data_IF_981302292039
#
_entry.id   IF_981302292039
#
_cell.length_a   1.000
_cell.length_b   1.000
_cell.length_c   1.000
_cell.angle_alpha   90.00
_cell.angle_beta   90.00
_cell.angle_gamma   90.00
#
_symmetry.space_group_name_H-M   'P 1'
#
loop_
_entity.id
_entity.type
_entity.pdbx_description
1 polymer ?
#
# COMPACT_ATOMS: atom_id res chain seq x y z
N UNK A 1 -37.02 9.01 -14.23
CA UNK A 1 -36.23 8.45 -14.18
C UNK A 1 -35.07 9.46 -15.18
N UNK A 2 -34.28 10.24 -15.45
CA UNK A 2 -33.85 10.40 -16.71
C UNK A 2 -33.32 9.20 -17.47
N UNK A 3 -33.18 9.65 -19.08
CA UNK A 3 -32.50 8.86 -20.18
C UNK A 3 -31.84 8.11 -20.31
N UNK A 4 -30.32 8.98 -19.43
CA UNK A 4 -29.37 8.75 -18.84
C UNK A 4 -29.29 7.70 -18.00
N UNK A 5 -30.33 7.21 -16.77
CA UNK A 5 -30.13 6.79 -15.85
C UNK A 5 -30.67 5.34 -16.63
N UNK A 6 -31.70 5.61 -17.55
CA UNK A 6 -32.71 3.96 -17.91
C UNK A 6 -31.68 3.61 -19.04
N UNK A 7 -30.51 4.33 -19.49
CA UNK A 7 -29.43 3.70 -20.43
C UNK A 7 -28.29 2.77 -19.28
N UNK A 8 -28.07 3.55 -18.26
CA UNK A 8 -26.83 3.25 -17.39
C UNK A 8 -27.47 1.92 -16.91
N UNK A 9 -28.71 1.51 -16.67
CA UNK A 9 -29.45 0.59 -15.94
C UNK A 9 -29.64 -0.37 -16.76
N UNK A 10 -29.48 -0.53 -18.11
CA UNK A 10 -29.06 -0.92 -19.33
C UNK A 10 -27.95 -1.98 -19.26
N UNK A 11 -27.10 -0.82 -19.41
CA UNK A 11 -25.46 -1.30 -19.79
C UNK A 11 -25.54 -2.49 -18.12
N UNK A 12 -25.96 -1.98 -17.17
CA UNK A 12 -25.61 -2.58 -15.64
C UNK A 12 -26.16 -4.22 -15.93
N UNK A 13 -27.37 -4.20 -16.62
CA UNK A 13 -27.72 -5.32 -16.70
C UNK A 13 -27.18 -5.96 -17.64
N UNK A 14 -26.64 -5.82 -19.09
CA UNK A 14 -25.70 -6.22 -20.24
C UNK A 14 -24.94 -6.91 -19.60
N UNK A 15 -23.82 -5.90 -18.75
CA UNK A 15 -22.97 -6.85 -18.03
C UNK A 15 -23.30 -7.61 -17.08
N UNK A 16 -24.11 -7.86 -16.20
CA UNK A 16 -24.41 -8.25 -15.12
C UNK A 16 -24.80 -10.21 -16.34
N UNK A 17 -25.78 -10.14 -17.05
CA UNK A 17 -25.39 -11.51 -18.19
C UNK A 17 -24.43 -11.10 -18.56
N UNK A 18 -23.68 -10.94 -18.78
CA UNK A 18 -21.96 -11.47 -19.90
C UNK A 18 -21.23 -12.36 -18.75
N UNK A 19 -21.09 -11.65 -17.40
CA UNK A 19 -20.61 -12.41 -16.60
C UNK A 19 -21.50 -13.89 -16.03
N UNK A 20 -22.79 -13.62 -15.91
CA UNK A 20 -23.02 -14.80 -15.74
C UNK A 20 -23.03 -16.53 -16.83
N UNK A 21 -22.64 -15.88 -18.22
CA UNK A 21 -22.33 -16.81 -19.10
C UNK A 21 -21.33 -17.85 -18.41
N UNK A 22 -20.11 -17.55 -17.91
CA UNK A 22 -19.47 -18.64 -17.05
C UNK A 22 -19.16 -19.22 -16.13
N UNK A 23 -19.69 -20.12 -16.62
CA UNK A 23 -19.72 -21.28 -15.92
C UNK A 23 -18.83 -22.85 -16.42
N UNK A 24 -17.53 -22.97 -15.70
CA UNK A 24 -17.25 -24.19 -15.81
C UNK A 24 -17.24 -24.90 -14.92
N UNK A 25 -17.31 -26.36 -14.73
CA UNK A 25 -17.44 -27.82 -13.86
C UNK A 25 -15.72 -27.68 -13.91
N UNK A 26 -15.26 -28.08 -12.89
CA UNK A 26 -13.50 -28.97 -12.65
C UNK A 26 -13.65 -30.07 -13.33
N UNK A 27 -12.72 -30.64 -14.01
CA UNK A 27 -12.69 -31.98 -14.62
C UNK A 27 -10.95 -32.35 -13.93
N UNK A 28 -11.13 -33.58 -13.21
CA UNK A 28 -9.68 -33.80 -12.63
C UNK A 28 -8.72 -33.78 -14.16
N UNK A 29 -7.24 -33.61 -14.08
CA UNK A 29 -6.63 -33.87 -15.13
C UNK A 29 -6.81 -33.08 -16.44
N UNK A 30 -7.81 -32.21 -16.83
CA UNK A 30 -7.74 -31.51 -17.63
C UNK A 30 -8.36 -30.23 -17.69
N UNK A 31 -8.57 -29.38 -16.38
CA UNK A 31 -9.15 -28.15 -15.71
C UNK A 31 -7.45 -27.62 -15.11
N UNK A 32 -7.01 -26.66 -16.25
CA UNK A 32 -5.95 -25.90 -15.73
C UNK A 32 -6.10 -25.30 -14.24
N UNK A 33 -5.29 -25.36 -13.49
CA UNK A 33 -5.09 -24.51 -11.91
C UNK A 33 -4.15 -23.69 -12.50
N UNK A 34 -4.49 -22.53 -12.38
CA UNK A 34 -3.44 -21.17 -12.76
C UNK A 34 -2.71 -20.78 -11.42
N UNK A 35 -2.03 -20.23 -11.28
CA UNK A 35 -1.51 -19.59 -10.02
C UNK A 35 -2.26 -18.59 -9.47
N UNK A 36 -3.19 -17.87 -10.87
CA UNK A 36 -4.17 -16.73 -10.31
C UNK A 36 -5.22 -16.66 -11.19
N UNK A 37 -6.56 -16.34 -11.56
CA UNK A 37 -7.56 -15.77 -12.23
C UNK A 37 -8.40 -14.72 -11.50
N UNK A 38 -8.54 -13.92 -12.42
CA UNK A 38 -9.36 -12.02 -12.13
C UNK A 38 -10.16 -12.71 -10.89
N UNK A 39 -9.92 -12.22 -9.95
CA UNK A 39 -11.30 -12.11 -8.67
C UNK A 39 -12.20 -11.16 -8.70
N UNK A 40 -12.50 -10.26 -10.12
CA UNK A 40 -13.61 -9.17 -10.13
C UNK A 40 -14.66 -10.16 -11.00
N UNK A 41 -15.77 -9.33 -10.36
CA UNK A 41 -16.82 -10.05 -11.04
C UNK A 41 -18.05 -8.92 -11.56
N UNK A 42 -19.45 -8.96 -11.92
CA UNK A 42 -20.12 -8.00 -12.76
C UNK A 42 -19.70 -6.40 -12.19
N UNK A 43 -20.25 -6.40 -10.64
CA UNK A 43 -19.91 -5.43 -10.01
C UNK A 43 -18.60 -4.54 -10.27
N UNK A 44 -17.55 -5.02 -10.04
CA UNK A 44 -16.39 -4.09 -10.20
C UNK A 44 -15.96 -3.56 -12.03
N UNK A 45 -16.72 -4.53 -12.81
CA UNK A 45 -16.76 -4.49 -14.26
C UNK A 45 -17.26 -3.30 -14.66
N UNK A 46 -18.86 -3.09 -14.17
CA UNK A 46 -19.63 -2.03 -13.90
C UNK A 46 -19.26 -0.82 -13.43
N UNK A 47 -18.32 -0.78 -12.25
CA UNK A 47 -18.20 0.71 -11.79
C UNK A 47 -16.81 1.39 -12.69
N UNK A 48 -16.23 0.54 -13.16
CA UNK A 48 -15.31 0.65 -13.67
C UNK A 48 -15.93 1.42 -15.13
N UNK A 49 -16.50 0.67 -16.50
CA UNK A 49 -17.40 1.10 -17.41
C UNK A 49 -17.85 2.70 -17.02
N UNK A 50 -18.65 2.51 -15.49
CA UNK A 50 -19.50 3.66 -15.56
C UNK A 50 -18.55 5.00 -15.43
N UNK A 51 -17.03 5.20 -14.70
CA UNK A 51 -16.28 6.26 -14.54
C UNK A 51 -15.66 6.27 -15.77
N UNK A 52 -16.17 5.38 -17.13
CA UNK A 52 -15.64 5.88 -18.30
C UNK A 52 -16.27 6.27 -19.05
N UNK A 53 -18.22 5.93 -18.90
CA UNK A 53 -18.94 6.70 -19.31
C UNK A 53 -19.72 7.91 -18.89
N UNK A 54 -19.26 8.25 -17.67
CA UNK A 54 -19.14 9.80 -16.70
C UNK A 54 -18.59 10.40 -17.33
N UNK A 55 -17.06 9.90 -18.40
CA UNK A 55 -16.30 11.05 -18.43
C UNK A 55 -15.63 11.36 -17.33
N UNK A 56 -15.51 10.89 -15.66
CA UNK A 56 -14.56 11.43 -14.61
C UNK A 56 -13.75 9.97 -14.55
N UNK A 57 -12.13 10.00 -15.59
CA UNK A 57 -11.68 8.92 -14.99
C UNK A 57 -10.13 9.25 -14.63
N UNK A 58 -10.02 10.28 -13.85
CA UNK A 58 -9.26 11.01 -12.71
C UNK A 58 -9.75 10.58 -11.58
N UNK A 59 -8.87 10.66 -10.74
CA UNK A 59 -9.04 10.23 -8.85
C UNK A 59 -10.00 11.16 -8.30
N UNK A 60 -11.57 10.67 -7.84
CA UNK A 60 -12.87 11.54 -7.56
C UNK A 60 -13.16 10.95 -6.48
N UNK A 61 -14.74 10.95 -6.61
CA UNK A 61 -15.20 10.52 -5.57
C UNK A 61 -15.04 9.34 -5.24
N UNK A 62 -15.01 8.10 -6.31
CA UNK A 62 -14.63 6.99 -5.76
C UNK A 62 -13.05 6.09 -5.42
N UNK A 63 -12.73 7.14 -5.89
CA UNK A 63 -11.21 6.92 -4.95
C UNK A 63 -10.94 6.92 -3.64
N UNK A 64 -11.80 8.18 -3.19
CA UNK A 64 -11.51 8.50 -1.67
C UNK A 64 -12.83 7.96 -0.94
N UNK A 65 -13.10 7.00 -1.51
CA UNK A 65 -14.49 6.36 -0.80
C UNK A 65 -13.65 5.38 -0.44
N UNK A 66 -12.97 4.89 -1.62
CA UNK A 66 -12.11 3.57 -1.57
C UNK A 66 -10.66 3.87 -0.49
N UNK A 67 -10.26 4.86 -0.68
CA UNK A 67 -9.25 5.48 0.94
C UNK A 67 -9.79 5.63 2.07
N UNK A 68 -10.84 6.02 2.08
CA UNK A 68 -11.66 5.71 3.56
C UNK A 68 -11.99 4.51 4.23
N UNK A 69 -12.90 3.64 3.29
CA UNK A 69 -13.08 2.47 3.29
C UNK A 69 -12.02 1.13 3.72
N UNK A 70 -10.86 1.46 3.33
CA UNK A 70 -9.58 0.50 3.42
C UNK A 70 -8.98 1.24 4.61
N UNK A 71 -8.96 2.43 4.97
CA UNK A 71 -8.39 2.70 6.07
C UNK A 71 -9.20 2.26 7.12
N UNK A 72 -10.69 2.10 7.42
CA UNK A 72 -11.21 1.76 7.94
C UNK A 72 -11.33 0.90 8.37
N UNK A 73 -11.25 -0.13 7.59
CA UNK A 73 -11.05 -2.08 7.23
C UNK A 73 -9.62 -1.92 7.51
N UNK A 74 -8.43 -1.80 7.96
CA UNK A 74 -7.36 -1.81 7.96
C UNK A 74 -7.48 -1.55 9.60
N UNK A 75 -8.14 -0.15 10.31
CA UNK A 75 -7.87 0.27 11.58
C UNK A 75 -6.81 1.20 12.16
N UNK A 76 -7.25 2.64 10.48
CA UNK A 76 -5.67 3.68 10.87
C UNK A 76 -6.74 4.41 10.14
N UNK A 77 -6.36 5.74 10.86
CA UNK A 77 -6.62 7.18 10.17
C UNK A 77 -7.11 7.57 8.96
N UNK A 78 -6.08 6.93 8.18
CA UNK A 78 -5.49 8.02 6.85
C UNK A 78 -5.52 7.14 5.59
N UNK A 79 -5.75 7.03 4.78
CA UNK A 79 -4.88 6.54 2.91
C UNK A 79 -5.02 7.15 1.57
N UNK A 80 -4.08 7.00 1.48
CA UNK A 80 -3.73 8.02 0.23
C UNK A 80 -3.32 6.43 -1.22
N UNK A 81 -4.15 6.88 -1.78
CA UNK A 81 -3.96 5.66 -3.21
C UNK A 81 -3.09 6.32 -4.15
N UNK A 82 -2.41 4.93 -4.83
CA UNK A 82 -1.32 5.49 -5.50
C UNK A 82 -1.70 4.32 -6.97
N UNK A 83 -0.65 4.41 -8.06
CA UNK A 83 -1.04 3.74 -9.08
C UNK A 83 -0.17 1.76 -8.64
N UNK A 84 0.47 1.77 -7.69
CA UNK A 84 0.90 0.61 -7.36
C UNK A 84 1.54 0.55 -5.85
N UNK A 85 1.58 -0.76 -5.80
CA UNK A 85 2.61 -1.16 -4.17
C UNK A 85 4.06 -0.78 -4.62
N UNK A 86 4.29 -0.46 -5.34
CA UNK A 86 5.53 -0.66 -5.67
C UNK A 86 5.87 1.45 -5.32
N UNK A 87 5.02 1.81 -6.09
CA UNK A 87 4.67 3.37 -6.04
C UNK A 87 4.31 4.15 -4.40
N UNK A 88 3.98 3.12 -4.04
CA UNK A 88 3.45 3.01 -2.49
C UNK A 88 4.60 3.05 -1.58
N UNK A 89 5.54 1.83 -1.42
CA UNK A 89 6.81 2.34 -1.00
C UNK A 89 7.66 3.10 -1.56
N UNK A 90 7.86 3.85 -2.93
CA UNK A 90 8.34 5.15 -3.00
C UNK A 90 8.12 5.59 -2.24
N UNK A 91 7.48 6.13 -2.58
CA UNK A 91 6.12 7.60 -2.15
C UNK A 91 6.25 7.12 -0.06
N UNK A 92 6.23 6.19 0.27
CA UNK A 92 6.25 6.52 1.93
C UNK A 92 7.46 6.75 2.44
N UNK A 93 8.51 6.26 1.90
CA UNK A 93 10.22 6.36 1.77
C UNK A 93 10.18 8.17 1.64
N UNK A 94 10.22 8.78 0.35
CA UNK A 94 10.25 9.83 0.18
C UNK A 94 9.59 10.77 1.02
N UNK A 95 8.34 10.58 1.84
CA UNK A 95 7.68 10.70 3.12
C UNK A 95 8.71 11.47 4.23
N UNK A 96 9.42 9.93 4.65
CA UNK A 96 10.22 10.20 5.07
C UNK A 96 11.72 11.00 5.06
N UNK A 97 11.68 11.11 3.92
CA UNK A 97 13.46 11.97 3.67
C UNK A 97 12.83 13.38 3.61
N UNK A 98 11.63 13.93 3.36
CA UNK A 98 11.00 15.28 3.30
C UNK A 98 11.50 16.17 4.55
N UNK A 99 12.38 17.46 3.78
CA UNK A 99 12.67 18.62 4.96
C UNK A 99 11.95 18.61 5.93
N UNK A 100 10.25 18.27 5.58
CA UNK A 100 9.58 18.61 7.16
C UNK A 100 9.55 17.72 7.72
N UNK A 101 9.77 16.72 7.42
CA UNK A 101 9.63 15.69 8.31
C UNK A 101 10.97 15.65 9.93
N UNK A 102 10.79 15.81 11.45
CA UNK A 102 11.88 16.04 12.05
C UNK A 102 12.50 14.36 12.13
N UNK A 103 13.58 14.65 12.23
CA UNK A 103 14.37 13.32 12.33
C UNK A 103 14.25 12.91 11.17
N UNK A 104 13.75 13.16 9.70
CA UNK A 104 14.29 12.28 8.39
C UNK A 104 15.30 11.53 8.13
N UNK A 105 15.08 10.72 7.43
CA UNK A 105 16.16 9.76 6.73
C UNK A 105 16.75 10.88 5.99
N UNK A 106 18.40 10.66 5.83
CA UNK A 106 19.05 11.72 5.02
C UNK A 106 20.06 10.77 4.19
N UNK A 107 20.43 11.31 3.40
CA UNK A 107 20.91 10.77 1.71
C UNK A 107 22.62 9.81 2.79
N UNK A 108 22.36 8.16 2.35
CA UNK A 108 23.62 7.27 2.77
C UNK A 108 23.08 6.78 4.09
N UNK A 109 22.24 7.03 4.74
CA UNK A 109 21.55 6.53 5.95
C UNK A 109 21.03 5.28 5.61
N UNK A 110 21.07 4.17 6.77
CA UNK A 110 20.65 2.80 6.45
C UNK A 110 19.16 2.10 6.91
N UNK A 111 18.81 1.66 5.78
CA UNK A 111 17.42 0.95 6.16
C UNK A 111 17.56 0.29 5.91
N UNK A 112 17.24 -1.18 7.11
CA UNK A 112 17.32 -2.72 7.29
C UNK A 112 16.05 -3.09 6.91
N UNK A 113 16.08 -4.02 5.80
CA UNK A 113 14.85 -5.06 5.31
C UNK A 113 15.55 -6.31 5.20
N UNK A 114 14.38 -7.05 4.97
CA UNK A 114 14.98 -8.80 4.92
C UNK A 114 15.77 -9.06 2.98
N UNK A 115 16.43 -9.89 2.85
CA UNK A 115 17.06 -10.24 2.27
C UNK A 115 16.13 -11.13 1.13
N UNK A 116 15.19 -11.95 2.09
CA UNK A 116 14.00 -12.44 0.83
C UNK A 116 12.75 -11.80 0.74
N UNK A 117 12.33 -10.85 0.32
CA UNK A 117 11.63 -9.56 -0.25
C UNK A 117 11.67 -9.56 -1.89
N UNK A 118 10.44 -8.64 -2.11
CA UNK A 118 10.47 -8.41 -3.08
C UNK A 118 11.34 -6.86 -3.83
N UNK A 119 11.81 -6.76 -5.21
CA UNK A 119 12.51 -6.04 -5.57
C UNK A 119 12.22 -4.38 -5.27
N UNK A 120 10.98 -3.93 -5.66
CA UNK A 120 10.75 -2.93 -5.02
C UNK A 120 9.79 -2.39 -3.66
N UNK A 121 10.51 -3.35 -2.45
CA UNK A 121 10.65 -3.03 -1.16
C UNK A 121 12.00 -2.37 -1.16
N UNK A 122 13.35 -2.80 -1.71
CA UNK A 122 14.67 -2.59 -1.58
C UNK A 122 15.04 -1.26 -3.24
N UNK A 123 14.67 -1.49 -3.55
CA UNK A 123 15.37 -0.39 -5.35
C UNK A 123 14.46 1.03 -4.46
N UNK A 124 13.21 1.67 -3.85
CA UNK A 124 13.09 2.33 -2.82
C UNK A 124 14.07 2.95 -2.28
N UNK A 125 14.44 2.17 -1.42
CA UNK A 125 15.50 2.40 -0.58
C UNK A 125 16.47 3.37 -1.38
N UNK A 126 17.53 3.16 -2.14
CA UNK A 126 18.52 3.79 -3.06
C UNK A 126 17.73 4.99 -3.83
N UNK A 127 16.27 5.04 -4.89
CA UNK A 127 15.94 6.12 -5.16
C UNK A 127 15.85 7.16 -4.09
N UNK A 128 15.74 6.83 -2.56
CA UNK A 128 15.71 8.06 -2.06
C UNK A 128 16.83 8.62 -1.35
N UNK A 129 18.19 7.84 -2.04
CA UNK A 129 19.38 7.91 -1.58
C UNK A 129 19.92 7.58 -0.01
N UNK A 130 19.06 6.32 0.17
CA UNK A 130 19.82 5.71 1.65
C UNK A 130 19.94 4.27 1.11
N UNK A 131 20.90 3.67 2.17
CA UNK A 131 21.71 2.41 2.22
C UNK A 131 20.78 1.59 2.69
N UNK A 132 20.62 0.46 1.66
CA UNK A 132 19.79 -0.95 2.07
C UNK A 132 20.73 -1.70 2.92
N UNK A 133 20.13 -2.28 4.15
CA UNK A 133 21.54 -3.16 4.56
C UNK A 133 20.18 -4.43 4.61
N UNK A 134 20.76 -5.27 3.90
CA UNK A 134 19.96 -6.60 3.76
C UNK A 134 20.59 -7.35 4.94
N UNK A 135 19.37 -8.34 5.61
CA UNK A 135 19.81 -9.34 6.60
C UNK A 135 19.01 -10.21 6.61
N UNK A 136 19.08 -11.73 7.09
CA UNK A 136 18.34 -12.85 6.88
C UNK A 136 16.83 -12.73 7.38
N UNK A 137 16.56 -14.09 7.18
CA UNK A 137 15.19 -14.46 8.12
C UNK A 137 15.01 -15.72 8.29
N UNK A 138 13.84 -15.71 9.25
CA UNK A 138 13.57 -16.37 9.55
C UNK A 138 13.18 -18.15 9.23
N UNK A 139 13.48 -19.27 9.00
CA UNK A 139 13.52 -20.30 7.80
C UNK A 139 12.20 -21.32 8.21
N UNK A 140 11.31 -20.64 9.37
CA UNK A 140 9.99 -21.49 9.36
C UNK A 140 8.91 -20.61 8.80
N UNK A 141 8.96 -19.09 9.11
CA UNK A 141 8.16 -17.56 8.62
C UNK A 141 8.63 -17.33 7.50
N UNK A 142 10.07 -17.21 6.85
CA UNK A 142 10.10 -16.57 5.80
C UNK A 142 10.13 -14.95 6.41
N UNK A 143 9.88 -14.76 7.80
CA UNK A 143 9.84 -12.64 7.82
C UNK A 143 11.34 -12.62 8.19
N UNK A 144 11.43 -11.12 8.61
CA UNK A 144 12.61 -10.55 9.28
C UNK A 144 13.43 -10.85 10.34
N UNK A 145 14.58 -12.14 10.52
CA UNK A 145 14.77 -12.11 11.74
C UNK A 145 14.98 -11.32 12.71
N UNK A 146 14.91 -10.93 14.09
CA UNK A 146 14.61 -9.73 14.51
C UNK A 146 15.97 -9.98 15.45
N UNK A 147 16.68 -10.78 15.31
CA UNK A 147 17.70 -10.94 15.95
C UNK A 147 18.89 -10.26 14.93
N UNK A 148 19.12 -10.63 13.24
CA UNK A 148 19.70 -10.18 12.41
C UNK A 148 19.21 -8.65 12.36
N UNK A 149 18.09 -8.24 12.77
CA UNK A 149 18.22 -6.35 12.65
C UNK A 149 18.74 -6.23 13.92
N UNK A 150 19.05 -6.61 15.22
CA UNK A 150 19.57 -5.94 16.50
C UNK A 150 21.46 -5.54 16.04
N UNK A 151 21.97 -6.64 15.44
CA UNK A 151 23.12 -7.08 14.88
C UNK A 151 23.83 -5.88 13.53
N UNK A 152 22.58 -5.31 12.90
CA UNK A 152 22.80 -4.95 11.81
C UNK A 152 22.79 -3.06 12.02
N UNK A 153 21.71 -2.76 12.92
CA UNK A 153 22.13 -1.55 13.19
C UNK A 153 23.49 -0.19 13.96
N UNK A 154 23.49 -0.04 13.34
CA UNK A 154 24.59 1.33 13.35
C UNK A 154 24.24 2.48 13.81
N UNK A 155 25.41 3.70 13.97
CA UNK A 155 24.87 5.02 13.77
C UNK A 155 24.24 5.58 12.61
N UNK A 156 24.42 5.00 11.89
CA UNK A 156 23.59 5.44 10.55
C UNK A 156 22.35 4.82 10.20
N UNK A 157 21.99 4.20 11.24
CA UNK A 157 20.31 3.68 10.58
C UNK A 157 19.51 4.36 11.35
N UNK A 158 18.21 4.08 10.62
CA UNK A 158 17.18 5.22 10.13
C UNK A 158 15.73 4.51 10.16
N UNK A 159 15.73 3.41 9.61
CA UNK A 159 14.68 2.64 9.63
C UNK A 159 14.84 1.05 9.43
N UNK A 160 13.54 0.43 9.57
CA UNK A 160 13.31 -0.76 9.68
C UNK A 160 12.05 -0.97 8.32
N UNK A 161 12.46 -1.33 7.45
CA UNK A 161 11.17 -1.58 6.04
C UNK A 161 11.17 -3.49 6.38
N UNK A 162 10.39 -3.58 7.74
CA UNK A 162 10.05 -5.43 7.39
C UNK A 162 8.66 -5.51 6.42
N UNK A 163 8.67 -7.10 5.91
CA UNK A 163 7.93 -7.63 4.46
C UNK A 163 7.04 -8.54 5.27
N UNK A 164 5.81 -8.38 5.13
CA UNK A 164 4.83 -9.17 5.59
C UNK A 164 4.32 -10.24 4.25
N UNK A 165 5.62 -10.87 4.08
CA UNK A 165 5.95 -11.68 3.24
C UNK A 165 4.50 -12.83 3.13
N UNK A 166 4.48 -13.56 1.65
CA UNK A 166 3.32 -14.17 1.27
C UNK A 166 2.05 -14.22 2.21
N UNK A 167 1.80 -12.83 3.25
CA UNK A 167 0.42 -12.78 3.76
C UNK A 167 1.14 -13.15 5.62
N UNK A 168 2.44 -13.34 6.02
CA UNK A 168 2.52 -13.79 7.38
C UNK A 168 2.90 -12.41 7.97
N UNK A 169 2.56 -12.33 9.17
CA UNK A 169 2.99 -11.33 9.72
C UNK A 169 4.40 -10.97 10.46
N UNK A 170 5.21 -10.67 10.25
CA UNK A 170 6.34 -10.49 10.98
C UNK A 170 6.27 -10.72 12.80
N UNK A 171 7.29 -10.88 13.40
CA UNK A 171 6.69 -10.12 14.92
C UNK A 171 6.88 -8.81 15.11
N UNK A 172 5.86 -8.18 15.23
CA UNK A 172 5.94 -6.43 14.89
C UNK A 172 6.05 -5.93 16.28
N UNK A 173 5.83 -7.07 17.68
CA UNK A 173 6.31 -6.47 19.13
C UNK A 173 7.84 -6.58 18.85
N UNK A 174 8.83 -7.55 18.95
CA UNK A 174 10.21 -7.14 18.87
C UNK A 174 10.61 -5.80 17.93
N UNK A 175 10.06 -5.90 16.62
CA UNK A 175 10.47 -5.10 15.71
C UNK A 175 10.14 -3.53 16.28
N UNK A 176 8.83 -3.25 16.71
CA UNK A 176 8.81 -1.92 17.44
C UNK A 176 9.10 -1.57 18.46
N UNK A 177 9.89 -2.71 19.68
CA UNK A 177 10.50 -2.60 21.09
C UNK A 177 11.90 -2.03 19.97
N UNK A 178 12.27 -2.49 19.20
CA UNK A 178 13.78 -2.65 18.31
C UNK A 178 13.51 -0.77 18.03
N UNK A 179 12.70 -0.60 17.45
CA UNK A 179 12.81 0.75 16.61
C UNK A 179 12.39 1.79 17.48
N UNK A 180 11.43 1.45 18.85
CA UNK A 180 11.65 2.51 19.67
C UNK A 180 12.66 3.11 20.48
N UNK A 181 13.72 1.70 20.65
CA UNK A 181 14.73 1.66 21.69
C UNK A 181 15.72 2.34 21.45
N UNK A 182 16.07 2.52 19.16
CA UNK A 182 16.81 2.92 18.37
C UNK A 182 16.48 4.16 18.06
N UNK A 183 15.15 4.96 18.44
CA UNK A 183 14.41 6.11 17.40
C UNK A 183 14.76 5.73 16.47
N UNK A 184 14.53 4.28 15.74
CA UNK A 184 14.23 4.25 14.09
C UNK A 184 12.91 4.27 13.46
N UNK A 185 12.25 4.66 12.36
CA UNK A 185 11.27 4.16 11.82
C UNK A 185 10.85 3.38 11.34
N UNK A 186 9.29 3.09 11.35
CA UNK A 186 9.19 1.30 10.65
C UNK A 186 8.41 1.75 9.28
N UNK A 187 8.65 1.13 8.53
CA UNK A 187 8.21 1.12 7.20
C UNK A 187 7.61 -0.56 6.73
N UNK A 188 6.16 -0.72 6.76
CA UNK A 188 5.91 -2.12 6.83
C UNK A 188 5.49 -1.80 5.40
N UNK A 189 5.73 -3.19 4.99
CA UNK A 189 5.74 -3.59 3.60
C UNK A 189 4.04 -4.28 3.58
N UNK A 190 3.01 -4.34 3.26
CA UNK A 190 2.03 -5.08 3.47
C UNK A 190 1.41 -5.11 2.10
N UNK A 191 1.68 -5.08 1.27
CA UNK A 191 1.64 -5.51 -0.33
C UNK A 191 1.21 -6.95 -0.47
N UNK A 192 1.68 -8.18 0.51
CA UNK A 192 1.15 -9.29 0.16
C UNK A 192 0.23 -10.01 1.28
N UNK A 193 -0.08 -8.73 2.32
CA UNK A 193 -0.64 -9.16 3.85
C UNK A 193 -1.95 -8.19 3.97
N UNK A 194 -2.78 -8.52 3.09
CA UNK A 194 -4.32 -7.45 3.06
C UNK A 194 -4.63 -8.34 4.33
N UNK A 195 -5.44 -7.74 5.27
CA UNK A 195 -6.08 -8.42 6.40
C UNK A 195 -5.55 -8.97 7.44
N UNK A 196 -3.90 -9.93 7.00
CA UNK A 196 -3.17 -9.93 8.03
C UNK A 196 -3.20 -10.03 9.56
N UNK A 197 -2.98 -10.40 10.51
CA UNK A 197 -3.19 -9.68 11.99
C UNK A 197 -2.31 -10.71 12.74
N UNK A 198 -1.20 -9.98 13.39
CA UNK A 198 -0.17 -10.22 14.48
C UNK A 198 -0.93 -9.82 15.76
N UNK A 199 -1.10 -10.87 16.78
CA UNK A 199 -1.93 -10.59 17.84
C UNK A 199 -2.94 -9.58 18.08
N UNK A 200 -4.35 -10.12 17.26
CA UNK A 200 -5.14 -9.26 17.17
C UNK A 200 -5.49 -8.24 16.56
N UNK A 201 -4.50 -7.40 16.02
CA UNK A 201 -4.53 -6.33 15.29
C UNK A 201 -3.68 -6.38 14.07
N UNK A 202 -4.25 -5.71 13.05
CA UNK A 202 -4.27 -5.51 11.79
C UNK A 202 -2.49 -5.00 11.42
N UNK A 203 -2.14 -5.75 10.23
CA UNK A 203 -0.73 -5.16 9.81
C UNK A 203 -0.84 -4.12 8.94
N UNK A 204 0.14 -3.08 9.01
CA UNK A 204 -0.35 -2.09 8.47
C UNK A 204 -0.83 -0.89 9.46
N UNK A 205 -0.66 -1.42 10.84
CA UNK A 205 -0.84 -0.26 11.99
C UNK A 205 -0.19 -0.28 13.05
N UNK A 206 1.35 -0.47 12.91
CA UNK A 206 2.40 -0.73 14.02
C UNK A 206 3.34 0.59 13.57
N UNK A 207 3.91 0.62 12.13
CA UNK A 207 4.57 1.76 12.12
C UNK A 207 4.31 2.95 11.87
N UNK A 208 5.11 3.79 11.41
CA UNK A 208 4.69 5.14 11.13
C UNK A 208 3.88 5.21 9.55
N UNK A 209 4.57 4.42 8.27
CA UNK A 209 3.76 4.25 7.33
C UNK A 209 3.82 2.65 6.73
N UNK A 210 2.38 2.30 6.66
CA UNK A 210 2.19 1.07 5.74
C UNK A 210 1.55 1.08 4.30
N UNK A 211 2.51 0.37 3.27
CA UNK A 211 2.20 -0.10 1.91
C UNK A 211 1.29 -1.17 1.32
N UNK A 212 0.44 -1.25 0.28
CA UNK A 212 -0.47 -2.15 0.03
C UNK A 212 -0.52 -2.43 -1.18
N UNK A 213 -0.13 -3.46 -1.95
CA UNK A 213 -0.73 -3.40 -3.69
C UNK A 213 -2.18 -3.48 -3.81
N UNK A 214 -2.52 -2.94 -5.10
CA UNK A 214 -3.37 -3.88 -5.73
C UNK A 214 -3.08 -4.39 -6.87
N UNK A 215 -2.23 -4.92 -7.06
CA UNK A 215 -2.23 -5.62 -8.62
C UNK A 215 -3.13 -6.83 -8.65
N UNK A 216 -2.88 -6.91 -10.15
CA UNK A 216 -3.82 -7.82 -10.45
C UNK A 216 -3.77 -9.56 -9.53
N UNK A 217 -2.25 -9.90 -9.09
CA UNK A 217 -2.01 -10.91 -8.00
C UNK A 217 -2.37 -10.99 -6.72
N UNK A 218 -3.32 -9.61 -6.25
CA UNK A 218 -3.19 -9.67 -4.70
C UNK A 218 -4.75 -9.25 -4.50
N UNK A 219 -4.65 -9.89 -2.91
CA UNK A 219 -6.02 -10.13 -2.38
C UNK A 219 -7.12 -9.26 -2.85
N UNK A 220 -7.22 -8.15 -3.10
CA UNK A 220 -8.25 -7.29 -3.74
C UNK A 220 -7.54 -6.31 -5.07
N UNK A 221 -8.16 -6.15 -6.33
CA UNK A 221 -7.56 -5.56 -7.04
C UNK A 221 -8.02 -4.27 -7.97
N UNK A 222 -7.11 -3.00 -7.84
CA UNK A 222 -7.72 -2.23 -9.40
C UNK A 222 -6.90 -2.68 -10.44
N UNK A 223 -6.39 -3.89 -10.43
CA UNK A 223 -5.82 -3.96 -12.14
C UNK A 223 -4.08 -3.48 -11.73
N UNK A 224 -4.26 -2.49 -11.19
CA UNK A 224 -2.82 -1.39 -10.96
C UNK A 224 -3.18 -0.85 -9.49
N UNK A 225 -2.59 -0.98 -8.59
CA UNK A 225 -3.08 0.40 -7.74
C UNK A 225 -2.09 -0.19 -6.38
N UNK A 226 -1.89 0.82 -5.65
CA UNK A 226 -1.18 0.76 -3.99
C UNK A 226 -1.96 1.44 -3.12
N UNK A 227 -1.78 1.60 -2.12
CA UNK A 227 -2.03 2.77 -0.86
C UNK A 227 -0.68 2.75 -0.10
N UNK A 228 -1.05 3.72 0.30
CA UNK A 228 -0.28 4.37 1.71
C UNK A 228 -1.41 4.49 2.49
N UNK A 229 -0.95 3.65 3.82
CA UNK A 229 -1.66 4.46 4.93
C UNK A 229 -0.44 5.04 6.46
N UNK A 230 -1.17 5.97 7.61
CA UNK A 230 -0.40 6.14 8.59
C UNK A 230 -1.78 6.31 9.64
N UNK A 231 -1.21 6.72 10.79
CA UNK A 231 -2.02 7.25 11.63
C UNK A 231 -1.63 9.15 11.64
N UNK A 232 -0.46 9.43 10.98
CA UNK A 232 0.27 10.60 10.99
C UNK A 232 -0.58 11.35 9.96
N UNK A 233 -0.90 12.65 10.44
CA UNK A 233 -1.70 13.70 9.61
C UNK A 233 -0.98 13.93 8.65
N UNK A 234 0.66 14.71 8.86
CA UNK A 234 1.78 15.10 8.57
C UNK A 234 2.46 14.06 7.18
N UNK A 235 2.69 12.97 7.65
CA UNK A 235 2.47 11.92 6.39
C UNK A 235 1.51 11.84 5.70
N UNK A 236 0.47 11.92 6.12
CA UNK A 236 -0.27 11.32 4.94
C UNK A 236 -0.53 12.79 3.91
N UNK A 237 -0.55 14.06 4.60
CA UNK A 237 -0.76 15.26 3.81
C UNK A 237 0.99 15.32 2.58
N UNK A 238 1.71 15.32 3.51
CA UNK A 238 2.98 15.01 1.87
C UNK A 238 3.01 13.98 1.28
N UNK A 239 2.58 12.91 1.51
CA UNK A 239 1.82 11.59 0.47
C UNK A 239 1.31 12.39 -0.84
N UNK A 240 0.31 12.75 -0.31
CA UNK A 240 -0.84 13.25 -1.00
C UNK A 240 -0.43 14.30 -2.18
N UNK A 241 0.45 15.55 -1.77
CA UNK A 241 1.08 16.36 -1.95
C UNK A 241 2.35 15.89 -3.40
N UNK A 242 3.07 15.13 -2.43
CA UNK A 242 4.27 14.75 -3.69
C UNK A 242 3.67 13.42 -4.74
N UNK A 243 2.31 12.61 -4.62
CA UNK A 243 1.75 11.71 -5.69
C UNK A 243 1.07 12.84 -6.23
N UNK A 244 0.64 14.32 -6.14
CA UNK A 244 0.17 15.46 -6.89
C UNK A 244 1.38 16.40 -7.47
N UNK A 245 2.41 15.84 -7.77
CA UNK A 245 3.43 17.20 -8.03
C UNK A 245 3.91 18.13 -7.26
N UNK A 246 3.63 17.90 -5.79
CA UNK A 246 4.06 18.93 -5.02
C UNK A 246 2.85 19.66 -5.22
N UNK A 247 1.78 19.70 -5.53
CA UNK A 247 0.69 20.18 -5.25
C UNK A 247 -0.41 20.54 -4.14
N UNK A 248 -0.49 21.40 -3.16
CA UNK A 248 -1.37 21.67 -2.00
C UNK A 248 -2.31 21.40 -2.25
N UNK A 249 -3.36 21.43 -3.59
CA UNK A 249 -4.92 21.47 -3.39
C UNK A 249 -5.76 20.65 -2.81
N UNK A 250 -5.36 19.20 -2.52
CA UNK A 250 -5.93 18.56 -1.34
C UNK A 250 -5.49 18.47 -0.45
N UNK A 251 -4.96 19.05 0.50
CA UNK A 251 -4.07 19.23 1.73
C UNK A 251 -5.17 20.15 2.74
N UNK A 252 -5.34 19.93 3.47
CA UNK A 252 -6.57 20.02 5.09
C UNK A 252 -6.03 21.87 4.62
N UNK A 253 -4.73 22.42 5.33
CA UNK A 253 -3.82 23.37 5.99
C UNK A 253 -3.44 24.39 4.24
N UNK A 254 -3.99 24.18 2.92
CA UNK A 254 -3.82 24.14 1.91
C UNK A 254 -3.80 26.07 1.90
N UNK A 255 -4.63 26.95 2.31
CA UNK A 255 -5.00 28.04 2.42
C UNK A 255 -4.04 29.19 2.97
N UNK A 256 -3.65 28.08 4.31
CA UNK A 256 -2.51 28.61 5.17
C UNK A 256 -1.36 28.80 4.27
N UNK A 257 -0.92 27.31 4.05
CA UNK A 257 0.52 27.44 3.01
C UNK A 257 0.59 28.13 1.80
N UNK A 258 -0.52 28.41 1.03
CA UNK A 258 -0.52 29.61 -0.45
C UNK A 258 -0.76 31.24 0.09
N UNK A 259 -0.93 31.31 1.50
CA UNK A 259 -0.63 32.66 2.25
C UNK A 259 1.15 33.07 2.60
N UNK A 260 1.68 31.65 2.81
CA UNK A 260 3.03 31.88 3.70
C UNK A 260 4.40 32.29 2.14
N UNK A 261 3.72 31.55 1.33
CA UNK A 261 4.58 31.38 -0.22
C UNK A 261 3.71 32.00 -1.37
#
# INVERSE_FOLDING_TARGET
>A
MTKENEIKDEIKQLVKDYFSLKTSKFIPGETKIPLNIPSYSWEEAYEAIESIITTWVTMGEKVQKFERKFADYVGVENAVMVNSGSTANLLALSVLTNPRINNRIQNGEEIITPAITWSTTVFPIINVNAMPVLVDVDLDTYTIDTTEIEKAITDKTRAIMPVHILGNPCNMKEIMEIAEEHGLFVVEDCCEAHGAEFNGKKVGTFGDISTFSFFFSHHISTIEGGMILSNNDEYTELAKSLRAHGWIRELKNRNEIGKKY
#
